data_IF_830561827916
#
_entry.id   IF_830561827916
#
_cell.length_a   1.000
_cell.length_b   1.000
_cell.length_c   1.000
_cell.angle_alpha   90.00
_cell.angle_beta   90.00
_cell.angle_gamma   90.00
#
_symmetry.space_group_name_H-M   'P 1'
#
loop_
_entity.id
_entity.type
_entity.pdbx_description
1 polymer ?
#
# COMPACT_ATOMS: atom_id res chain seq x y z
N UNK A 1 -22.48 -8.31 -26.23
CA UNK A 1 -21.17 -7.84 -25.71
C UNK A 1 -21.35 -9.00 -24.18
N UNK A 2 -20.30 -9.77 -24.20
CA UNK A 2 -20.70 -10.80 -22.95
C UNK A 2 -20.50 -10.23 -21.73
N UNK A 3 -21.37 -10.70 -21.04
CA UNK A 3 -21.47 -10.48 -19.38
C UNK A 3 -19.92 -11.33 -19.04
N UNK A 4 -19.04 -10.84 -18.47
CA UNK A 4 -17.84 -11.45 -17.76
C UNK A 4 -18.56 -12.19 -16.99
N UNK A 5 -18.15 -13.74 -16.56
CA UNK A 5 -18.22 -14.31 -15.94
C UNK A 5 -17.82 -13.79 -14.29
N UNK A 6 -18.79 -13.58 -13.35
CA UNK A 6 -17.70 -13.37 -11.88
C UNK A 6 -16.51 -14.09 -11.66
N UNK A 7 -15.42 -13.30 -11.33
CA UNK A 7 -14.80 -14.34 -10.80
C UNK A 7 -14.73 -15.14 -10.06
N UNK A 8 -14.50 -16.62 -10.29
CA UNK A 8 -14.54 -17.72 -9.24
C UNK A 8 -13.67 -17.53 -8.18
N UNK A 9 -13.60 -16.61 -6.69
CA UNK A 9 -12.80 -17.06 -5.89
C UNK A 9 -12.89 -15.80 -4.87
N UNK A 10 -14.15 -14.65 -5.49
CA UNK A 10 -14.08 -13.70 -4.75
C UNK A 10 -12.91 -12.81 -4.09
N UNK A 11 -12.87 -11.57 -3.32
CA UNK A 11 -11.84 -10.86 -3.68
C UNK A 11 -10.77 -11.53 -2.66
N UNK A 12 -10.76 -12.41 -1.44
CA UNK A 12 -9.59 -13.11 -0.42
C UNK A 12 -9.30 -14.22 -1.60
N UNK A 13 -9.28 -14.78 -2.81
CA UNK A 13 -8.47 -15.57 -3.84
C UNK A 13 -7.34 -14.23 -4.07
N UNK A 14 -8.26 -13.28 -4.56
CA UNK A 14 -7.09 -12.27 -5.30
C UNK A 14 -5.86 -11.60 -4.41
N UNK A 15 -5.94 -11.81 -3.50
CA UNK A 15 -4.84 -11.06 -2.12
C UNK A 15 -3.46 -12.31 -2.76
N UNK A 16 -3.63 -13.21 -2.52
CA UNK A 16 -3.04 -14.25 -2.84
C UNK A 16 -2.32 -14.21 -4.41
N UNK A 17 -2.89 -14.26 -5.21
CA UNK A 17 -2.51 -13.81 -6.50
C UNK A 17 -1.82 -12.47 -6.68
N UNK A 18 -2.38 -11.36 -6.10
CA UNK A 18 -1.56 -10.12 -5.80
C UNK A 18 -0.09 -10.17 -5.28
N UNK A 19 0.01 -11.07 -4.10
CA UNK A 19 1.17 -11.55 -3.68
C UNK A 19 2.23 -12.23 -4.17
N UNK A 20 2.07 -12.97 -5.51
CA UNK A 20 2.16 -14.03 -6.10
C UNK A 20 2.77 -13.47 -7.48
N UNK A 21 2.23 -12.26 -7.90
CA UNK A 21 2.59 -11.15 -8.98
C UNK A 21 3.95 -11.10 -9.08
N UNK A 22 4.48 -12.07 -10.34
CA UNK A 22 5.84 -11.68 -10.76
C UNK A 22 6.25 -10.58 -11.61
N UNK A 23 5.47 -9.52 -11.93
CA UNK A 23 5.44 -8.31 -12.85
C UNK A 23 4.36 -7.37 -12.53
N UNK A 24 4.35 -6.41 -13.21
CA UNK A 24 3.67 -5.22 -12.80
C UNK A 24 2.41 -5.56 -14.11
N UNK A 25 2.14 -6.15 -14.80
CA UNK A 25 1.40 -6.41 -16.26
C UNK A 25 0.20 -7.14 -14.99
N UNK A 26 1.24 -8.39 -14.65
CA UNK A 26 0.22 -9.63 -13.84
C UNK A 26 -0.42 -9.00 -12.69
N UNK A 27 0.12 -8.00 -12.08
CA UNK A 27 -0.63 -7.16 -10.74
C UNK A 27 -2.02 -6.25 -11.43
N UNK A 28 -1.26 -5.71 -12.38
CA UNK A 28 -2.55 -4.77 -12.97
C UNK A 28 -3.64 -6.05 -12.99
N UNK A 29 -3.80 -6.69 -13.77
CA UNK A 29 -4.71 -7.77 -14.26
C UNK A 29 -5.09 -8.49 -12.98
N UNK A 30 -4.66 -8.87 -11.98
CA UNK A 30 -5.28 -9.50 -10.75
C UNK A 30 -5.73 -8.66 -9.90
N UNK A 31 -5.41 -6.98 -9.93
CA UNK A 31 -6.13 -6.12 -9.26
C UNK A 31 -7.30 -5.33 -9.97
N UNK A 32 -7.41 -5.28 -11.41
CA UNK A 32 -8.48 -5.31 -12.31
C UNK A 32 -9.62 -6.50 -11.58
N UNK A 33 -9.86 -7.35 -11.48
CA UNK A 33 -10.26 -8.88 -10.88
C UNK A 33 -10.83 -8.46 -9.40
N UNK A 34 -9.91 -7.85 -8.73
CA UNK A 34 -10.28 -7.60 -7.44
C UNK A 34 -11.07 -6.62 -7.17
N UNK A 35 -10.94 -5.60 -7.88
CA UNK A 35 -11.81 -3.95 -8.14
C UNK A 35 -13.54 -5.11 -8.41
N UNK A 36 -13.39 -5.88 -9.56
CA UNK A 36 -14.53 -6.56 -10.52
C UNK A 36 -15.19 -7.50 -9.49
N UNK A 37 -14.31 -7.74 -8.19
CA UNK A 37 -15.24 -8.54 -7.38
C UNK A 37 -15.77 -8.00 -6.20
N UNK A 38 -15.01 -7.01 -5.79
CA UNK A 38 -15.58 -6.31 -4.70
C UNK A 38 -16.85 -5.67 -5.08
N UNK A 39 -16.99 -5.01 -6.46
CA UNK A 39 -18.13 -4.32 -7.31
C UNK A 39 -19.23 -4.98 -6.84
N UNK A 40 -18.59 -6.37 -7.11
CA UNK A 40 -19.84 -7.67 -7.45
C UNK A 40 -20.57 -8.29 -5.99
N UNK A 41 -19.49 -8.23 -4.82
CA UNK A 41 -20.08 -8.42 -3.94
C UNK A 41 -21.07 -7.29 -3.49
N UNK A 42 -20.53 -5.84 -3.59
CA UNK A 42 -21.36 -4.81 -3.12
C UNK A 42 -22.97 -4.11 -3.80
N UNK A 43 -22.65 -5.07 -5.20
CA UNK A 43 -23.90 -5.01 -5.71
C UNK A 43 -25.33 -6.06 -5.28
N UNK A 44 -24.35 -7.12 -4.54
CA UNK A 44 -25.25 -8.18 -4.05
C UNK A 44 -25.57 -8.52 -2.55
N UNK A 45 -24.87 -7.43 -1.91
CA UNK A 45 -25.19 -7.28 -0.64
C UNK A 45 -24.78 -8.00 -0.27
N UNK A 46 -23.88 -9.13 -0.27
CA UNK A 46 -23.94 -10.57 0.14
C UNK A 46 -22.39 -10.74 1.59
N UNK A 47 -22.17 -8.90 1.37
CA UNK A 47 -20.84 -9.74 2.27
C UNK A 47 -20.86 -8.64 3.47
N UNK A 48 -21.17 -8.60 4.62
CA UNK A 48 -21.00 -7.77 5.48
C UNK A 48 -20.15 -6.57 4.78
N UNK A 49 -20.51 -4.82 4.99
CA UNK A 49 -19.47 -3.66 4.87
C UNK A 49 -18.32 -3.94 4.92
N UNK A 50 -17.87 -4.00 6.77
CA UNK A 50 -16.54 -4.35 7.65
C UNK A 50 -16.08 -5.31 6.93
N UNK A 51 -16.30 -6.13 6.27
CA UNK A 51 -15.57 -8.01 6.12
C UNK A 51 -15.14 -7.50 4.63
N UNK A 52 -16.51 -6.38 3.63
CA UNK A 52 -15.72 -5.96 2.75
C UNK A 52 -14.62 -5.20 2.44
N UNK A 53 -14.37 -4.30 3.49
CA UNK A 53 -13.68 -3.16 3.64
C UNK A 53 -12.41 -3.45 3.80
N UNK A 54 -12.43 -4.48 4.98
CA UNK A 54 -11.45 -5.16 5.69
C UNK A 54 -10.29 -6.17 4.77
N UNK A 55 -11.43 -6.75 3.92
CA UNK A 55 -10.96 -7.77 2.52
C UNK A 55 -9.82 -6.73 1.44
N UNK A 56 -10.67 -5.62 1.03
CA UNK A 56 -10.05 -4.59 0.26
C UNK A 56 -8.71 -4.01 1.13
N UNK A 57 -9.18 -3.67 2.50
CA UNK A 57 -7.80 -3.01 2.70
C UNK A 57 -6.51 -3.85 2.56
N UNK A 58 -6.66 -5.49 2.59
CA UNK A 58 -5.57 -5.92 3.01
C UNK A 58 -4.92 -6.52 1.72
N UNK A 59 -6.19 -6.61 0.63
CA UNK A 59 -5.72 -6.67 -0.93
C UNK A 59 -4.67 -5.42 -1.39
N UNK A 60 -5.08 -4.09 -0.57
CA UNK A 60 -3.97 -2.89 -0.94
C UNK A 60 -2.80 -3.13 0.02
N UNK A 61 -2.90 -3.72 1.23
CA UNK A 61 -1.58 -3.76 2.19
C UNK A 61 -0.43 -5.17 1.02
N UNK A 62 -1.11 -5.77 0.71
CA UNK A 62 -0.38 -7.02 -0.04
C UNK A 62 0.19 -6.48 -1.65
N UNK A 63 -0.58 -5.41 -2.00
CA UNK A 63 -0.23 -4.49 -3.12
C UNK A 63 0.83 -3.85 -2.88
N UNK A 64 1.12 -2.99 -2.16
CA UNK A 64 1.97 -2.17 -1.45
C UNK A 64 3.19 -3.08 -1.43
N UNK A 65 3.51 -4.00 -0.66
CA UNK A 65 4.27 -5.19 -0.43
C UNK A 65 4.78 -5.87 -1.80
N UNK A 66 3.87 -6.43 -2.64
CA UNK A 66 4.04 -6.87 -4.09
C UNK A 66 4.85 -5.31 -4.82
N UNK A 67 4.36 -4.44 -5.20
CA UNK A 67 5.69 -3.62 -5.29
C UNK A 67 6.86 -2.99 -5.52
N UNK A 68 6.86 -2.79 -3.60
CA UNK A 68 8.03 -2.54 -3.31
C UNK A 68 8.76 -3.52 -3.67
N UNK A 69 8.74 -5.40 -3.64
CA UNK A 69 9.32 -6.02 -3.71
C UNK A 69 9.80 -6.20 -5.34
N UNK A 70 8.91 -5.95 -6.43
CA UNK A 70 8.95 -5.52 -7.55
C UNK A 70 9.98 -4.80 -8.04
N UNK A 71 9.71 -3.63 -7.56
CA UNK A 71 10.91 -2.14 -7.67
C UNK A 71 12.06 -2.59 -6.93
N UNK A 72 11.94 -2.60 -5.46
CA UNK A 72 13.33 -2.85 -4.59
C UNK A 72 14.42 -3.83 -5.04
N UNK A 73 13.69 -4.97 -5.75
CA UNK A 73 14.59 -6.01 -5.86
C UNK A 73 15.87 -6.43 -5.48
N UNK A 74 17.33 -6.95 -5.79
CA UNK A 74 18.51 -6.65 -5.07
C UNK A 74 19.06 -5.36 -4.68
N UNK A 75 18.21 -4.02 -4.92
CA UNK A 75 18.77 -2.96 -4.62
C UNK A 75 17.96 -2.05 -3.92
N UNK A 76 17.37 -2.85 -3.00
CA UNK A 76 16.28 -2.03 -1.88
C UNK A 76 17.37 -2.62 -0.86
N UNK A 77 17.17 -1.41 -0.21
CA UNK A 77 17.72 -1.49 1.01
C UNK A 77 16.95 -1.81 1.67
N UNK A 78 17.40 -2.14 3.38
CA UNK A 78 16.68 -3.03 4.35
C UNK A 78 15.57 -2.17 4.90
N UNK A 79 14.30 -2.06 4.26
CA UNK A 79 13.41 -1.39 4.57
C UNK A 79 11.79 -2.00 4.47
N UNK A 80 11.47 -1.60 5.68
CA UNK A 80 9.85 -2.28 5.90
C UNK A 80 8.41 -1.41 5.38
N UNK A 81 7.90 -1.54 4.55
CA UNK A 81 6.65 -0.93 3.84
C UNK A 81 5.13 -0.96 4.78
N UNK A 82 4.62 0.44 5.10
CA UNK A 82 3.47 0.48 5.85
C UNK A 82 2.56 1.15 5.17
N UNK A 83 1.36 0.93 5.63
CA UNK A 83 -0.11 1.73 5.46
C UNK A 83 -0.63 2.16 6.70
N UNK A 84 -0.84 4.11 6.04
CA UNK A 84 -1.66 3.87 7.52
C UNK A 84 -3.41 4.48 6.91
N UNK A 85 -3.91 5.41 7.59
CA UNK A 85 -5.16 5.88 7.18
C UNK A 85 -6.31 4.80 7.23
N UNK A 86 -7.24 4.54 6.36
CA UNK A 86 -8.24 3.87 5.96
C UNK A 86 -7.87 2.62 5.69
N UNK A 87 -6.53 2.43 5.03
CA UNK A 87 -6.04 0.85 4.26
C UNK A 87 -5.87 0.75 5.87
N UNK A 88 -4.75 1.47 6.43
CA UNK A 88 -4.10 0.74 8.03
C UNK A 88 -5.39 0.89 9.19
N UNK A 89 -6.30 1.02 8.71
CA UNK A 89 -7.75 0.42 9.91
C UNK A 89 -8.24 -0.80 9.50
N UNK A 90 -8.47 -0.95 8.25
CA UNK A 90 -8.83 -2.08 7.66
C UNK A 90 -10.64 -1.45 7.16
N UNK A 91 -10.63 -0.25 7.13
CA UNK A 91 -11.87 0.51 6.60
C UNK A 91 -11.89 0.96 5.34
N UNK A 92 -10.71 0.86 4.67
CA UNK A 92 -10.76 1.31 3.10
C UNK A 92 -11.73 0.55 1.79
N UNK A 93 -12.19 1.47 1.01
CA UNK A 93 -12.95 1.27 0.04
C UNK A 93 -12.64 1.43 -1.45
N UNK A 94 -13.42 1.05 -2.31
CA UNK A 94 -12.64 1.30 -3.76
C UNK A 94 -12.41 2.92 -3.99
N UNK A 95 -11.40 3.11 -4.11
CA UNK A 95 -11.05 4.93 -4.10
C UNK A 95 -10.69 5.44 -2.95
N UNK A 96 -10.27 4.45 -1.88
CA UNK A 96 -9.76 5.31 -0.54
C UNK A 96 -8.13 5.33 -1.43
N UNK A 97 -7.78 6.75 -0.60
CA UNK A 97 -6.27 6.77 -0.89
C UNK A 97 -5.10 5.87 -0.09
N UNK A 98 -4.46 5.44 -1.01
CA UNK A 98 -3.18 5.25 -0.42
C UNK A 98 -2.17 5.89 0.92
N UNK A 99 -1.84 6.07 1.82
CA UNK A 99 -0.98 6.76 2.66
C UNK A 99 -0.27 5.52 2.89
N UNK A 100 0.95 6.45 3.19
CA UNK A 100 2.57 4.88 2.67
C UNK A 100 3.60 5.24 3.76
N UNK A 101 4.53 4.43 4.67
CA UNK A 101 5.34 5.03 5.31
C UNK A 101 6.70 4.01 4.99
N UNK A 102 7.56 4.11 5.46
CA UNK A 102 8.72 3.08 5.02
C UNK A 102 9.96 3.28 6.36
N UNK A 103 10.21 2.48 7.50
CA UNK A 103 11.04 2.14 8.33
C UNK A 103 12.39 1.55 7.63
N UNK A 104 13.36 2.42 7.45
CA UNK A 104 14.83 2.18 6.99
C UNK A 104 15.54 1.76 8.82
N UNK A 105 16.33 0.36 8.41
CA UNK A 105 17.06 0.27 9.44
C UNK A 105 17.95 1.69 9.85
N UNK A 106 18.35 1.15 11.63
CA UNK A 106 19.37 2.10 11.74
C UNK A 106 20.82 2.32 10.99
N UNK A 107 21.33 0.96 10.35
CA UNK A 107 22.50 0.62 9.57
C UNK A 107 22.68 1.75 8.24
N UNK A 108 21.53 2.24 7.72
CA UNK A 108 21.54 2.43 6.06
C UNK A 108 22.08 3.51 6.56
N UNK A 109 23.28 3.87 5.75
CA UNK A 109 24.19 5.46 5.59
C UNK A 109 22.86 6.22 5.10
N UNK A 110 23.29 7.47 4.76
CA UNK A 110 22.44 8.56 4.11
C UNK A 110 22.54 8.53 2.70
N UNK A 111 23.18 8.02 2.12
CA UNK A 111 23.21 7.73 0.25
C UNK A 111 22.06 6.54 0.40
N UNK A 112 22.55 5.21 1.27
CA UNK A 112 20.86 4.19 1.00
C UNK A 112 19.61 4.81 1.59
N UNK A 113 19.68 5.92 2.23
CA UNK A 113 18.23 6.85 2.86
C UNK A 113 18.02 7.38 1.03
N UNK A 114 19.24 8.17 0.76
CA UNK A 114 18.68 9.26 -0.50
C UNK A 114 17.89 7.99 -1.59
N UNK A 115 18.88 6.59 -1.86
CA UNK A 115 18.51 5.91 -2.74
C UNK A 115 17.17 5.11 -2.11
N UNK A 116 16.65 4.75 -0.93
CA UNK A 116 15.72 4.75 -0.70
C UNK A 116 14.13 5.65 -1.04
N UNK A 117 14.40 6.61 -1.13
CA UNK A 117 13.78 7.82 -1.33
C UNK A 117 12.76 7.73 -3.36
N UNK A 118 14.38 7.83 -3.87
CA UNK A 118 14.07 7.34 -5.38
C UNK A 118 13.08 6.17 -5.37
N UNK A 119 13.70 5.03 -5.17
CA UNK A 119 12.94 3.89 -5.27
C UNK A 119 11.98 3.82 -4.56
N UNK A 120 10.87 4.13 -3.31
CA UNK A 120 10.03 4.79 -3.18
C UNK A 120 9.11 5.88 -3.87
N UNK A 121 9.94 6.75 -4.51
CA UNK A 121 9.07 7.67 -5.78
C UNK A 121 8.82 6.46 -6.77
N UNK A 122 9.46 5.45 -7.31
CA UNK A 122 9.09 4.53 -7.79
C UNK A 122 8.11 3.71 -8.10
N UNK A 123 8.13 3.13 -6.83
CA UNK A 123 6.79 2.28 -5.71
C UNK A 123 5.37 3.30 -6.07
N UNK A 124 5.73 4.22 -5.75
CA UNK A 124 4.61 5.05 -5.75
C UNK A 124 4.08 5.43 -7.74
N UNK A 125 5.24 5.58 -8.40
CA UNK A 125 4.46 5.74 -9.84
C UNK A 125 4.19 4.04 -10.65
N UNK A 126 4.43 3.23 -10.13
CA UNK A 126 4.08 1.80 -10.51
C UNK A 126 2.66 1.37 -9.64
N UNK A 127 1.95 2.01 -8.17
CA UNK A 127 0.69 1.80 -7.56
C UNK A 127 -0.03 2.73 -8.64
N UNK A 128 0.20 4.13 -8.54
CA UNK A 128 -0.18 4.90 -10.01
C UNK A 128 -0.83 4.32 -11.29
N UNK A 129 -0.03 3.48 -11.51
CA UNK A 129 -0.17 2.91 -13.01
C UNK A 129 -1.30 1.63 -13.06
N UNK A 130 -0.85 0.91 -11.71
CA UNK A 130 -1.74 -0.16 -10.80
C UNK A 130 -3.72 0.57 -10.69
N UNK A 131 -3.54 2.04 -11.07
CA UNK A 131 -4.90 2.08 -10.64
C UNK A 131 -4.79 2.77 -9.56
N UNK A 132 -3.89 3.05 -8.82
CA UNK A 132 -4.67 3.13 -7.45
C UNK A 132 -4.45 4.74 -6.20
N UNK A 133 -5.29 5.09 -6.19
CA UNK A 133 -5.32 6.73 -5.71
C UNK A 133 -3.97 6.71 -4.58
N UNK A 134 -2.83 7.88 -4.83
CA UNK A 134 -1.87 8.13 -3.95
C UNK A 134 -2.54 9.17 -2.84
N UNK A 135 -2.07 9.69 -1.69
CA UNK A 135 -2.48 10.36 -0.72
C UNK A 135 -2.43 11.71 -1.66
N UNK A 136 -3.30 13.05 -1.52
CA UNK A 136 -2.77 14.08 -2.15
C UNK A 136 -2.12 15.24 -1.29
N UNK A 137 -2.60 14.33 0.23
CA UNK A 137 -2.01 15.81 1.05
C UNK A 137 -0.66 15.26 1.46
N UNK A 138 -0.16 14.29 1.06
CA UNK A 138 1.25 13.65 0.78
C UNK A 138 1.80 13.07 2.16
N UNK A 139 1.20 12.02 2.46
CA UNK A 139 1.48 11.32 3.62
C UNK A 139 2.01 10.11 2.59
N UNK A 140 3.07 10.06 2.23
CA UNK A 140 4.15 9.44 0.84
C UNK A 140 5.56 9.03 1.46
N UNK A 141 5.87 7.29 1.54
CA UNK A 141 6.93 6.81 1.69
C UNK A 141 8.10 7.33 0.81
N UNK A 142 7.73 8.27 -0.46
CA UNK A 142 8.39 9.37 -0.99
C UNK A 142 9.18 10.60 -0.29
N UNK A 143 8.17 11.25 0.48
CA UNK A 143 9.18 12.34 1.20
C UNK A 143 9.59 11.76 2.51
N UNK A 144 10.93 12.47 2.57
CA UNK A 144 11.53 11.83 3.99
C UNK A 144 11.05 12.51 5.30
N UNK A 145 9.80 12.75 5.12
CA UNK A 145 8.97 12.93 6.46
C UNK A 145 8.64 11.18 6.41
N UNK A 146 8.70 10.75 6.06
CA UNK A 146 7.41 9.43 5.78
C UNK A 146 8.53 8.27 5.30
N UNK A 147 9.52 8.57 5.22
CA UNK A 147 10.93 7.38 5.05
C UNK A 147 12.04 8.00 5.97
N UNK A 148 11.92 7.17 7.08
CA UNK A 148 12.84 7.58 8.27
C UNK A 148 13.44 6.35 9.09
N UNK A 149 14.67 6.35 9.61
CA UNK A 149 15.53 5.04 10.53
C UNK A 149 14.32 4.87 11.62
N UNK A 150 14.29 3.96 12.16
CA UNK A 150 13.68 3.33 13.28
C UNK A 150 13.96 4.18 14.21
N UNK A 151 15.24 4.80 14.33
CA UNK A 151 15.34 5.43 15.65
C UNK A 151 14.45 6.92 15.09
N UNK A 152 14.99 7.40 14.34
CA UNK A 152 13.95 8.53 13.47
C UNK A 152 12.35 8.33 13.90
N UNK A 153 11.79 6.86 13.50
CA UNK A 153 10.32 6.74 14.24
C UNK A 153 10.17 6.76 15.50
N UNK A 154 10.43 6.29 16.30
CA UNK A 154 10.92 5.91 17.74
C UNK A 154 10.68 7.72 18.35
N UNK A 155 11.86 8.55 17.95
CA UNK A 155 11.74 9.67 18.61
C UNK A 155 10.56 10.76 17.87
N UNK A 156 10.16 10.51 16.93
CA UNK A 156 9.06 11.06 16.35
C UNK A 156 7.65 10.78 17.02
N UNK A 157 7.50 9.36 17.38
CA UNK A 157 6.32 8.96 18.00
C UNK A 157 6.70 9.50 19.00
N UNK A 158 7.72 9.21 20.07
CA UNK A 158 7.31 10.56 21.72
C UNK A 158 7.10 11.50 21.28
N UNK A 159 7.48 12.42 20.40
CA UNK A 159 7.40 13.91 20.23
C UNK A 159 5.73 14.08 20.19
N UNK A 160 5.54 13.28 19.07
CA UNK A 160 3.93 13.91 18.51
C UNK A 160 2.94 13.04 19.78
N UNK A 161 3.59 12.16 21.03
CA UNK A 161 2.76 11.35 21.68
C UNK A 161 2.52 12.89 23.29
N UNK A 162 3.93 13.37 23.17
CA UNK A 162 4.19 14.44 24.08
C UNK A 162 3.25 15.65 23.91
N UNK A 163 3.33 16.06 22.20
CA UNK A 163 2.84 17.54 21.85
C UNK A 163 2.29 17.03 20.64
N UNK A 164 0.87 16.52 20.63
CA UNK A 164 0.19 15.92 18.74
C UNK A 164 0.68 16.96 17.91
N UNK A 165 0.31 18.32 18.71
CA UNK A 165 0.19 19.64 17.99
C UNK A 165 1.73 20.04 17.05
N UNK A 166 3.00 19.69 17.65
CA UNK A 166 3.99 20.21 17.28
C UNK A 166 4.63 19.17 16.64
N UNK A 167 4.54 18.06 16.26
CA UNK A 167 4.69 16.91 15.19
C UNK A 167 3.58 16.58 14.59
N UNK A 168 3.26 16.86 13.26
CA UNK A 168 1.91 16.52 12.40
C UNK A 168 2.36 15.65 11.36
N UNK A 169 3.10 14.86 11.54
CA UNK A 169 3.89 13.12 11.16
C UNK A 169 4.87 13.49 10.57
#
# INVERSE_FOLDING_TARGET
MSADEPPRGGIVATIAEIDAAPDEATLQAVLGRARAAVAAEWDRRATPTPALAAAWSEAMRTTVATVARLVGRAEAPAWTWFVSGAVGRGEAVPGSRLETLVSLSDDVDDAGKARALVLAADVHAVLERCGLPLDGHGVLASRSRFCRRDVSWEDGIERWAADPAADRG
#
